data_IF_244987514399
#
_entry.id   IF_244987514399
#
_cell.length_a   1.000
_cell.length_b   1.000
_cell.length_c   1.000
_cell.angle_alpha   90.00
_cell.angle_beta   90.00
_cell.angle_gamma   90.00
#
_symmetry.space_group_name_H-M   'P 1'
#
loop_
_entity.id
_entity.type
_entity.pdbx_description
1 polymer ?
#
# COMPACT_ATOMS: atom_id res chain seq x y z
N UNK A 1 15.14 -5.06 13.23
CA UNK A 1 15.68 -3.13 13.16
C UNK A 1 16.32 -3.22 11.71
N UNK A 2 17.46 -3.81 11.38
CA UNK A 2 18.12 -3.92 10.20
C UNK A 2 17.74 -3.84 8.88
N UNK A 3 16.29 -4.81 8.51
CA UNK A 3 15.82 -4.97 7.56
C UNK A 3 15.02 -4.38 7.23
N UNK A 4 14.25 -3.22 8.50
CA UNK A 4 13.48 -1.99 8.17
C UNK A 4 14.33 -0.53 8.11
N UNK A 5 15.77 -0.61 8.47
CA UNK A 5 16.51 0.23 8.50
C UNK A 5 16.61 0.48 6.60
N UNK A 6 17.20 -0.90 6.37
CA UNK A 6 17.55 -1.22 4.68
C UNK A 6 16.20 -0.52 3.90
N UNK A 7 15.19 -1.14 4.58
CA UNK A 7 14.07 -0.68 3.60
C UNK A 7 13.81 0.71 3.83
N UNK A 8 13.84 1.70 4.60
CA UNK A 8 13.69 2.86 4.92
C UNK A 8 14.96 3.89 4.08
N UNK A 9 16.09 2.92 4.20
CA UNK A 9 16.95 3.76 3.20
C UNK A 9 16.80 3.44 1.47
N UNK A 10 16.04 2.57 1.30
CA UNK A 10 15.85 2.61 -0.69
C UNK A 10 14.22 3.38 -1.15
N UNK A 11 13.11 3.50 0.38
CA UNK A 11 11.92 3.57 -0.54
C UNK A 11 11.40 5.31 0.44
N UNK A 12 11.87 5.48 1.36
CA UNK A 12 11.77 6.90 2.37
C UNK A 12 10.89 6.93 2.61
N UNK A 13 10.03 5.66 3.49
CA UNK A 13 8.71 5.33 3.49
C UNK A 13 8.17 6.51 4.76
N UNK A 14 9.14 5.54 6.24
CA UNK A 14 8.81 6.74 7.04
C UNK A 14 8.44 8.32 6.78
N UNK A 15 10.26 8.70 6.21
CA UNK A 15 10.19 9.49 5.97
C UNK A 15 8.71 10.33 5.04
N UNK A 16 8.40 9.78 4.28
CA UNK A 16 7.33 10.51 3.36
C UNK A 16 6.03 10.76 4.38
N UNK A 17 5.70 9.42 5.24
CA UNK A 17 5.03 9.61 6.18
C UNK A 17 5.28 10.56 7.15
N UNK A 18 6.39 11.16 8.28
CA UNK A 18 6.15 12.24 8.90
C UNK A 18 6.73 13.27 7.99
N UNK A 19 6.67 13.65 7.03
CA UNK A 19 6.44 14.72 5.75
C UNK A 19 5.49 15.31 5.73
N UNK A 20 3.84 14.11 5.32
CA UNK A 20 2.69 14.64 5.04
C UNK A 20 2.37 14.67 6.77
N UNK A 21 1.54 15.57 7.13
CA UNK A 21 0.99 15.87 8.35
C UNK A 21 -0.38 14.75 8.79
N UNK A 22 -1.42 14.89 7.69
CA UNK A 22 -2.60 13.77 7.70
C UNK A 22 -1.40 12.10 7.70
N UNK A 23 -0.64 11.73 7.18
CA UNK A 23 0.03 10.58 7.54
C UNK A 23 0.12 10.43 8.62
N UNK A 24 1.39 11.61 9.13
CA UNK A 24 1.66 11.58 10.54
C UNK A 24 0.73 11.39 11.44
N UNK A 25 -0.64 12.38 11.34
CA UNK A 25 -1.83 11.94 12.40
C UNK A 25 -2.24 10.95 12.31
N UNK A 26 -2.82 10.22 11.14
CA UNK A 26 -3.26 8.82 10.94
C UNK A 26 -2.48 7.96 11.70
N UNK A 27 -0.95 7.89 11.78
CA UNK A 27 -0.01 6.95 12.19
C UNK A 27 0.61 7.07 13.71
N UNK A 28 -0.11 8.41 14.53
CA UNK A 28 0.14 8.61 15.52
C UNK A 28 0.23 7.46 16.39
N UNK A 29 -0.99 6.63 17.17
CA UNK A 29 -1.06 5.43 17.52
C UNK A 29 -0.03 4.04 17.11
N UNK A 30 0.34 3.98 15.66
CA UNK A 30 0.92 3.19 14.94
C UNK A 30 1.88 3.19 15.94
N UNK A 31 2.70 1.63 15.61
CA UNK A 31 4.04 1.55 16.33
C UNK A 31 4.84 1.30 15.14
N UNK A 32 5.20 1.20 14.48
CA UNK A 32 6.09 0.94 12.99
C UNK A 32 7.34 0.38 14.20
N UNK A 33 7.66 -0.95 14.39
CA UNK A 33 8.58 -1.62 15.00
C UNK A 33 8.18 -2.64 14.83
N UNK A 34 10.15 -3.50 14.96
CA UNK A 34 9.90 -5.08 15.39
C UNK A 34 8.75 -5.38 16.46
N UNK A 35 7.77 -6.67 16.59
CA UNK A 35 7.48 -6.69 18.15
C UNK A 35 8.15 -7.38 18.62
N UNK A 36 8.37 -7.22 19.94
CA UNK A 36 9.76 -8.02 20.71
C UNK A 36 8.41 -7.85 21.96
N UNK A 37 7.90 -9.14 22.36
CA UNK A 37 7.07 -9.15 23.71
C UNK A 37 7.40 -9.35 24.84
N UNK A 38 6.92 -9.19 25.10
CA UNK A 38 7.53 -9.40 27.43
C UNK A 38 8.18 -11.08 27.62
N UNK A 39 7.56 -12.08 26.57
CA UNK A 39 8.30 -13.10 26.66
C UNK A 39 8.74 -13.46 25.09
N UNK A 40 9.35 -13.02 24.43
CA UNK A 40 10.17 -13.13 22.97
C UNK A 40 9.99 -14.23 22.78
N UNK A 41 10.06 -15.27 23.12
CA UNK A 41 10.02 -16.72 22.66
C UNK A 41 8.91 -17.35 22.55
N UNK A 42 7.40 -16.56 22.95
CA UNK A 42 5.95 -16.70 23.02
C UNK A 42 5.15 -16.48 21.65
N UNK A 43 6.18 -15.10 21.08
CA UNK A 43 5.52 -14.64 19.71
C UNK A 43 5.84 -15.56 19.00
N UNK A 44 4.18 -15.00 18.15
CA UNK A 44 4.11 -15.57 16.66
C UNK A 44 5.52 -15.14 15.87
N UNK A 45 7.11 -16.12 15.50
CA UNK A 45 7.51 -15.99 14.72
C UNK A 45 7.04 -16.06 13.17
N UNK A 46 6.44 -15.31 12.44
CA UNK A 46 6.55 -15.50 10.95
C UNK A 46 7.45 -15.61 10.08
N UNK A 47 8.80 -15.89 10.58
CA UNK A 47 10.14 -16.31 9.74
C UNK A 47 10.44 -17.59 9.55
N UNK A 48 9.94 -18.31 10.28
CA UNK A 48 9.83 -19.40 9.42
C UNK A 48 8.94 -19.82 8.05
N UNK A 49 8.42 -19.12 8.00
CA UNK A 49 7.27 -18.88 6.68
C UNK A 49 8.14 -18.04 5.42
N UNK A 50 9.24 -17.63 5.42
CA UNK A 50 10.23 -16.68 4.63
C UNK A 50 10.57 -18.16 3.33
N UNK A 51 10.44 -17.31 2.48
CA UNK A 51 11.03 -18.21 1.75
C UNK A 51 12.64 -17.59 0.99
N UNK A 52 13.73 -18.35 0.44
CA UNK A 52 14.59 -17.77 0.35
C UNK A 52 14.93 -16.43 -0.52
N UNK A 53 15.95 -15.92 0.34
CA UNK A 53 15.96 -14.50 -0.06
C UNK A 53 14.82 -13.68 0.44
N UNK A 54 13.56 -13.97 0.72
CA UNK A 54 13.08 -13.00 1.48
C UNK A 54 13.28 -13.00 3.09
N UNK A 55 12.26 -11.72 4.08
CA UNK A 55 12.71 -11.41 5.11
C UNK A 55 11.59 -11.16 5.59
N UNK A 56 11.12 -12.03 6.71
CA UNK A 56 9.38 -11.73 7.34
C UNK A 56 9.62 -11.29 8.48
N UNK A 57 9.30 -9.81 9.10
CA UNK A 57 9.28 -9.20 10.02
C UNK A 57 7.69 -9.03 10.90
N UNK A 58 8.10 -9.98 11.74
CA UNK A 58 6.79 -9.75 12.69
C UNK A 58 7.01 -8.17 13.37
N UNK A 59 5.99 -7.49 13.36
CA UNK A 59 5.77 -6.26 13.47
C UNK A 59 4.97 -5.90 14.80
N UNK A 60 4.66 -5.10 15.22
CA UNK A 60 3.73 -4.51 16.42
C UNK A 60 2.43 -4.62 15.96
N UNK A 61 1.46 -5.34 16.50
CA UNK A 61 -0.09 -5.01 15.88
C UNK A 61 -0.64 -3.79 15.20
N UNK A 62 -0.21 -3.33 16.14
CA UNK A 62 -0.82 -1.20 15.30
C UNK A 62 0.50 -0.80 14.66
N UNK A 63 0.71 -1.38 13.71
CA UNK A 63 2.03 -1.22 12.69
C UNK A 63 1.13 -1.23 11.27
N UNK A 64 1.19 0.01 10.58
CA UNK A 64 -0.05 0.59 9.68
C UNK A 64 -1.08 -0.04 10.09
N UNK A 65 -1.90 0.63 11.08
CA UNK A 65 -2.98 0.04 11.63
C UNK A 65 -3.47 -1.24 11.38
N UNK A 66 -2.24 -2.07 11.47
CA UNK A 66 -2.48 -4.06 11.09
C UNK A 66 -2.65 -4.30 10.24
N UNK A 67 -2.25 -3.50 9.04
CA UNK A 67 -2.16 -3.80 7.99
C UNK A 67 -0.74 -4.62 7.57
N UNK A 68 -0.65 -6.12 7.05
CA UNK A 68 0.38 -6.42 6.37
C UNK A 68 1.01 -5.67 5.09
N UNK A 69 2.01 -5.74 4.86
CA UNK A 69 2.51 -4.78 4.15
C UNK A 69 3.88 -5.38 3.54
N UNK A 70 4.30 -4.79 2.47
CA UNK A 70 5.58 -5.02 1.75
C UNK A 70 6.62 -3.79 1.98
N UNK A 71 8.01 -4.11 2.03
CA UNK A 71 8.86 -3.18 1.94
C UNK A 71 10.02 -3.05 1.54
N UNK A 72 10.69 -3.14 0.46
CA UNK A 72 12.29 -3.10 -0.09
C UNK A 72 13.11 -3.41 0.95
N UNK A 73 14.38 -4.68 -0.08
CA UNK A 73 14.21 -5.37 -1.09
C UNK A 73 13.99 -6.30 -0.95
N UNK A 74 13.14 -7.09 0.13
CA UNK A 74 11.78 -8.57 -0.34
C UNK A 74 11.74 -8.88 1.13
N UNK A 75 11.69 -7.65 1.78
CA UNK A 75 10.69 -7.67 3.21
C UNK A 75 9.15 -7.96 3.45
N UNK A 76 8.80 -8.83 4.10
CA UNK A 76 7.59 -8.68 4.18
C UNK A 76 7.16 -8.24 5.90
N UNK A 77 6.19 -7.50 5.81
CA UNK A 77 5.98 -6.86 7.25
C UNK A 77 4.36 -7.10 7.29
N UNK A 78 4.55 -7.93 8.90
CA UNK A 78 3.19 -9.05 9.46
C UNK A 78 2.87 -8.82 10.67
N UNK A 79 2.08 -7.56 10.73
CA UNK A 79 1.45 -7.84 12.47
C UNK A 79 1.61 -8.52 13.24
N UNK A 80 1.99 -8.92 14.56
CA UNK A 80 1.65 -9.59 15.74
C UNK A 80 0.17 -10.39 16.07
N UNK A 81 0.83 -11.59 16.01
CA UNK A 81 -0.77 -12.18 16.22
C UNK A 81 -1.79 -12.20 15.02
N UNK A 82 -1.14 -12.09 13.50
CA UNK A 82 -2.32 -12.08 12.28
C UNK A 82 -2.67 -13.36 12.41
N UNK A 83 -3.90 -13.11 12.04
CA UNK A 83 -4.92 -14.97 12.21
C UNK A 83 -3.75 -16.11 11.14
N UNK A 84 -4.00 -17.04 11.99
CA UNK A 84 -3.15 -18.16 10.92
C UNK A 84 -4.30 -18.85 9.77
N UNK A 85 -5.46 -18.15 10.23
CA UNK A 85 -6.68 -18.81 9.07
C UNK A 85 -6.53 -17.77 7.58
N UNK A 86 -6.08 -16.83 8.04
CA UNK A 86 -5.93 -15.82 7.09
C UNK A 86 -4.42 -15.76 6.40
N UNK A 87 -3.44 -16.27 6.95
CA UNK A 87 -1.59 -16.21 6.79
C UNK A 87 -1.30 -16.50 5.41
N UNK A 88 -2.00 -18.02 4.96
CA UNK A 88 -1.51 -18.26 3.79
C UNK A 88 -2.27 -17.59 2.30
N UNK A 89 -2.97 -16.81 2.68
CA UNK A 89 -4.20 -16.14 1.16
C UNK A 89 -3.00 -14.83 1.77
N UNK A 90 -2.49 -14.21 2.52
CA UNK A 90 -1.79 -13.00 2.55
C UNK A 90 -0.60 -12.82 2.63
N UNK A 91 0.47 -14.07 2.65
CA UNK A 91 1.10 -14.05 2.23
C UNK A 91 1.49 -14.52 0.71
N UNK A 92 0.24 -15.47 0.01
CA UNK A 92 0.16 -14.99 -1.72
C UNK A 92 0.39 -13.56 -2.47
N UNK A 93 -0.52 -12.64 -1.51
CA UNK A 93 -0.51 -11.45 -1.62
C UNK A 93 1.01 -10.70 -1.91
N UNK A 94 1.18 -10.50 -0.52
CA UNK A 94 2.39 -9.83 -0.11
C UNK A 94 3.68 -10.20 -1.15
N UNK A 95 3.65 -11.94 -1.43
CA UNK A 95 5.10 -12.22 -2.32
C UNK A 95 5.16 -11.73 -4.10
N UNK A 96 2.91 -11.40 -3.90
CA UNK A 96 2.98 -10.97 -5.36
C UNK A 96 3.84 -9.10 -5.46
N UNK A 97 3.66 -8.26 -4.26
CA UNK A 97 3.78 -7.05 -4.06
C UNK A 97 5.70 -7.22 -3.75
N UNK A 98 6.36 -8.11 -3.52
CA UNK A 98 7.92 -8.21 -3.67
C UNK A 98 7.69 -8.48 -5.04
N UNK A 99 7.02 -9.60 -5.82
CA UNK A 99 7.73 -9.96 -7.49
C UNK A 99 7.62 -7.87 -8.10
N UNK A 100 6.46 -7.49 -8.00
CA UNK A 100 6.03 -6.29 -9.11
C UNK A 100 6.99 -5.66 -8.22
N UNK A 101 7.34 -4.80 -7.03
CA UNK A 101 8.91 -4.65 -7.18
C UNK A 101 9.99 -4.84 -7.58
N UNK A 102 10.10 -6.53 -7.56
CA UNK A 102 11.40 -6.76 -8.06
C UNK A 102 11.61 -6.89 -9.55
N UNK A 103 10.14 -6.94 -10.36
CA UNK A 103 9.98 -7.05 -11.67
C UNK A 103 9.39 -5.89 -12.20
N UNK A 104 9.72 -4.71 -11.86
CA UNK A 104 8.49 -3.30 -11.96
C UNK A 104 8.43 -3.21 -13.54
N UNK A 105 9.42 -3.05 -14.26
CA UNK A 105 9.40 -3.14 -15.70
C UNK A 105 8.39 -3.92 -16.36
N UNK A 106 8.64 -4.98 -16.24
CA UNK A 106 7.58 -6.37 -16.33
C UNK A 106 6.37 -6.18 -16.18
N UNK A 107 5.87 -5.82 -14.87
CA UNK A 107 4.62 -5.57 -14.63
C UNK A 107 4.09 -4.37 -15.04
N UNK A 108 5.06 -3.09 -15.23
CA UNK A 108 4.86 -2.03 -16.18
C UNK A 108 4.16 -2.03 -17.30
N UNK A 109 4.75 -2.69 -18.44
CA UNK A 109 4.16 -3.44 -19.46
C UNK A 109 2.60 -4.04 -19.14
N UNK A 110 2.82 -5.00 -18.27
CA UNK A 110 1.28 -5.59 -18.03
C UNK A 110 0.16 -5.16 -18.00
N UNK A 111 0.44 -3.88 -16.78
CA UNK A 111 -1.08 -2.71 -16.32
C UNK A 111 -0.59 -2.18 -17.45
N UNK A 112 0.13 -1.82 -18.48
CA UNK A 112 -0.05 -0.54 -19.47
C UNK A 112 -0.96 -1.48 -20.66
N UNK A 113 -0.57 -2.66 -21.00
CA UNK A 113 -1.59 -3.53 -21.81
C UNK A 113 -3.20 -3.61 -21.10
N UNK A 114 -3.05 -3.68 -20.18
CA UNK A 114 -4.52 -3.99 -19.32
C UNK A 114 -5.19 -2.61 -19.19
N UNK A 115 -4.35 -1.26 -19.37
CA UNK A 115 -5.57 -0.09 -19.39
C UNK A 115 -4.77 0.84 -18.56
N UNK A 116 -3.41 0.69 -17.47
CA UNK A 116 -3.25 1.34 -16.75
C UNK A 116 -1.27 2.21 -17.13
N UNK A 117 -1.42 3.39 -16.54
CA UNK A 117 -0.26 4.23 -17.34
C UNK A 117 0.00 5.19 -16.11
N UNK A 118 1.31 5.28 -15.92
CA UNK A 118 2.53 5.77 -15.07
C UNK A 118 1.83 7.35 -14.94
N UNK A 119 1.68 8.15 -13.85
CA UNK A 119 0.89 9.13 -14.00
C UNK A 119 2.81 10.19 -12.82
N UNK A 120 2.95 11.13 -13.68
CA UNK A 120 3.94 11.96 -12.82
C UNK A 120 3.16 12.61 -11.48
N UNK A 121 3.85 12.81 -10.09
CA UNK A 121 2.98 13.51 -9.43
C UNK A 121 2.61 14.95 -9.62
N UNK A 122 3.16 16.01 -10.53
CA UNK A 122 2.72 17.44 -10.81
C UNK A 122 1.63 17.69 -11.62
N UNK A 123 1.22 16.24 -12.12
CA UNK A 123 -0.09 15.99 -13.23
C UNK A 123 -1.13 16.02 -12.11
N UNK A 124 -1.19 16.10 -10.43
CA UNK A 124 -1.68 16.09 -9.48
C UNK A 124 -2.03 17.31 -8.49
N UNK A 125 -3.01 17.84 -8.72
CA UNK A 125 -3.41 19.18 -7.45
C UNK A 125 -2.69 18.59 -6.20
N UNK A 126 -1.88 19.37 -5.38
CA UNK A 126 -1.07 19.09 -4.33
C UNK A 126 -1.90 19.02 -3.31
N UNK A 127 -2.86 19.80 -3.84
CA UNK A 127 -4.09 19.93 -2.07
C UNK A 127 -4.93 18.67 -2.36
N UNK A 128 -5.34 17.53 -3.16
CA UNK A 128 -5.70 16.10 -3.35
C UNK A 128 -4.39 14.92 -2.92
N UNK A 129 -3.04 15.53 -3.66
CA UNK A 129 -2.05 14.27 -3.09
C UNK A 129 -1.97 14.81 -1.26
N UNK A 130 -2.12 15.99 -0.57
CA UNK A 130 -1.56 15.91 0.36
C UNK A 130 -2.69 14.95 1.29
N UNK A 131 -4.24 14.76 1.14
CA UNK A 131 -5.05 13.75 1.33
C UNK A 131 -5.10 12.87 1.31
N UNK A 132 -4.24 12.30 0.88
CA UNK A 132 -3.92 10.72 0.30
C UNK A 132 -3.34 9.92 1.18
N UNK A 133 -3.79 8.96 1.49
CA UNK A 133 -2.76 7.71 2.51
C UNK A 133 -1.43 7.33 1.51
N UNK A 134 -0.53 7.15 1.89
CA UNK A 134 0.43 6.38 1.40
C UNK A 134 0.64 5.34 1.89
N UNK A 135 0.70 4.57 1.02
CA UNK A 135 0.60 3.18 1.12
C UNK A 135 2.11 2.54 0.84
N UNK A 136 2.73 1.98 1.97
CA UNK A 136 3.84 1.04 1.80
C UNK A 136 4.37 0.80 0.65
N UNK A 137 3.33 -0.57 -0.13
CA UNK A 137 3.48 -1.24 -1.23
C UNK A 137 3.53 -0.59 -2.70
N UNK A 138 3.06 0.55 -2.10
CA UNK A 138 3.50 1.36 -3.57
C UNK A 138 3.70 2.83 -3.44
N UNK A 139 4.40 3.34 -2.49
CA UNK A 139 4.80 4.43 -2.10
C UNK A 139 6.30 4.89 -3.51
N UNK A 140 6.41 3.56 -3.77
CA UNK A 140 7.52 4.26 -5.22
C UNK A 140 7.25 4.78 -6.48
N UNK A 141 5.75 4.29 -7.04
CA UNK A 141 4.97 4.59 -8.18
C UNK A 141 3.50 4.87 -7.51
N UNK A 142 3.40 5.91 -6.76
CA UNK A 142 2.42 6.03 -6.33
C UNK A 142 0.71 6.26 -6.83
N UNK A 143 1.25 6.57 -8.78
CA UNK A 143 0.07 7.48 -9.06
C UNK A 143 0.33 6.45 -9.98
N UNK A 144 -1.10 5.98 -10.64
CA UNK A 144 -1.50 5.72 -12.16
C UNK A 144 -2.71 5.79 -12.85
N UNK A 145 -2.91 6.36 -13.89
CA UNK A 145 -4.52 6.61 -14.60
C UNK A 145 -4.92 5.30 -15.02
N UNK A 146 -6.15 5.00 -14.83
CA UNK A 146 -7.25 3.72 -15.87
C UNK A 146 -7.58 5.01 -17.09
N UNK A 147 -6.63 3.98 -18.36
CA UNK A 147 -7.56 4.56 -19.45
C UNK A 147 -6.82 5.82 -19.68
N UNK A 148 -5.98 6.20 -19.18
CA UNK A 148 -4.97 7.37 -19.50
C UNK A 148 -5.73 8.88 -18.67
N UNK A 149 -6.92 8.70 -18.29
CA UNK A 149 -7.83 9.52 -17.56
C UNK A 149 -8.21 10.00 -15.87
N UNK A 150 -8.29 8.48 -15.19
CA UNK A 150 -8.51 8.87 -14.17
C UNK A 150 -7.70 8.25 -12.94
N UNK A 151 -8.00 8.72 -11.97
CA UNK A 151 -6.18 8.58 -11.00
C UNK A 151 -7.10 8.01 -9.91
N UNK A 152 -6.79 7.19 -9.52
CA UNK A 152 -7.49 6.32 -7.84
C UNK A 152 -6.48 7.50 -6.95
N UNK A 153 -7.30 7.93 -6.12
CA UNK A 153 -6.63 8.76 -4.70
C UNK A 153 -7.57 8.15 -3.68
N UNK A 154 -6.66 7.43 -3.03
CA UNK A 154 -6.88 6.95 -1.52
C UNK A 154 -6.89 8.15 -0.26
N UNK A 155 -7.92 8.35 -0.49
CA UNK A 155 -8.31 10.34 0.38
C UNK A 155 -9.01 9.24 1.93
N UNK A 156 -8.40 9.92 2.81
CA UNK A 156 -9.04 9.62 4.35
C UNK A 156 -10.10 10.46 3.91
N UNK A 157 -10.95 9.62 4.61
CA UNK A 157 -12.58 10.10 5.11
C UNK A 157 -12.58 11.16 5.89
N UNK A 158 -11.56 11.22 7.03
CA UNK A 158 -11.74 12.25 7.92
C UNK A 158 -10.33 13.10 8.01
N UNK A 159 -10.14 14.36 7.66
CA UNK A 159 -8.88 15.32 7.88
C UNK A 159 -8.96 15.20 9.03
N UNK A 160 -10.11 15.71 10.11
CA UNK A 160 -9.28 16.04 11.51
C UNK A 160 -9.29 15.11 12.35
N UNK A 161 -9.94 13.84 11.83
CA UNK A 161 -9.50 12.43 12.58
C UNK A 161 -9.03 10.86 11.52
N UNK A 162 -7.64 11.05 11.26
CA UNK A 162 -7.73 10.54 9.52
C UNK A 162 -7.16 8.84 10.19
N UNK A 163 -7.68 8.10 9.70
CA UNK A 163 -7.54 6.78 9.85
C UNK A 163 -6.88 6.08 8.45
N UNK A 164 -6.19 4.91 9.47
CA UNK A 164 -5.49 4.01 8.08
C UNK A 164 -6.69 3.43 7.45
N UNK A 165 -7.76 2.31 8.01
CA UNK A 165 -8.76 1.74 7.73
C UNK A 165 -9.86 2.28 7.15
N UNK A 166 -10.26 3.74 7.09
CA UNK A 166 -11.23 4.90 6.94
C UNK A 166 -10.61 5.44 5.69
N UNK A 167 -10.18 5.12 4.66
CA UNK A 167 -10.37 5.93 3.72
C UNK A 167 -11.42 5.58 2.26
N UNK A 168 -11.67 6.64 1.18
CA UNK A 168 -12.30 6.58 0.46
C UNK A 168 -11.55 6.59 -1.17
N UNK A 169 -11.60 6.09 -1.96
CA UNK A 169 -11.04 6.37 -3.27
C UNK A 169 -11.39 7.21 -3.97
N UNK A 170 -11.36 8.32 -3.86
CA UNK A 170 -11.47 9.33 -5.43
C UNK A 170 -10.76 9.18 -6.41
N UNK A 171 -11.64 9.55 -7.45
CA UNK A 171 -10.59 9.68 -9.21
C UNK A 171 -10.84 11.04 -9.61
N UNK A 172 -9.40 11.36 -10.05
CA UNK A 172 -9.34 12.82 -10.41
C UNK A 172 -8.61 12.18 -11.96
N UNK A 173 -10.12 13.45 -12.57
CA UNK A 173 -10.23 12.89 -13.76
C UNK A 173 -9.15 14.29 -14.64
N UNK A 174 -7.58 13.73 -14.99
CA UNK A 174 -6.58 14.43 -15.89
C UNK A 174 -7.17 15.23 -17.00
N UNK A 175 -8.34 15.21 -17.58
CA UNK A 175 -8.79 15.74 -18.68
C UNK A 175 -9.41 16.76 -18.18
N UNK A 176 -10.77 16.74 -17.29
CA UNK A 176 -11.32 17.72 -16.92
C UNK A 176 -11.24 18.08 -15.55
N UNK A 177 -10.70 17.47 -14.68
CA UNK A 177 -9.38 18.76 -13.56
C UNK A 177 -10.52 18.49 -12.75
N UNK A 178 -10.92 17.36 -12.58
CA UNK A 178 -12.44 17.23 -11.59
C UNK A 178 -12.06 15.66 -10.44
N UNK A 179 -12.33 16.15 -9.11
CA UNK A 179 -12.12 14.71 -8.20
C UNK A 179 -13.93 14.23 -8.44
N UNK A 180 -13.78 13.00 -8.86
CA UNK A 180 -15.08 12.28 -8.47
C UNK A 180 -14.97 11.28 -7.61
N UNK A 181 -16.05 11.26 -6.65
CA UNK A 181 -16.77 9.83 -5.68
C UNK A 181 -16.72 8.40 -6.96
N UNK A 182 -17.24 8.76 -8.19
CA UNK A 182 -18.02 7.40 -8.67
C UNK A 182 -16.67 6.92 -9.30
N UNK A 183 -16.43 5.39 -9.01
CA UNK A 183 -15.64 4.60 -9.94
C UNK A 183 -16.09 4.85 -11.48
N UNK A 184 -15.08 4.98 -12.02
CA UNK A 184 -14.79 4.86 -13.91
C UNK A 184 -15.91 3.85 -14.41
N UNK A 185 -16.60 3.73 -14.93
CA UNK A 185 -17.21 2.86 -15.51
C UNK A 185 -16.92 1.96 -16.91
N UNK A 186 -16.37 2.36 -17.07
CA UNK A 186 -15.17 1.14 -17.53
C UNK A 186 -14.22 0.83 -17.19
N UNK A 187 -14.14 1.11 -15.64
CA UNK A 187 -12.87 0.00 -14.53
C UNK A 187 -13.82 -0.89 -14.35
N UNK A 188 -15.16 -0.31 -13.73
CA UNK A 188 -16.66 -1.62 -12.82
C UNK A 188 -16.68 -2.36 -14.35
N UNK A 189 -16.73 -2.23 -15.35
CA UNK A 189 -17.56 -2.78 -16.31
C UNK A 189 -16.19 -4.23 -16.55
N UNK A 190 -14.99 -4.08 -16.20
CA UNK A 190 -13.44 -4.63 -16.50
C UNK A 190 -13.15 -5.93 -15.21
N UNK A 191 -13.58 -5.21 -13.88
CA UNK A 191 -12.91 -5.96 -13.07
C UNK A 191 -14.19 -6.37 -11.67
N UNK A 192 -15.57 -5.81 -12.40
CA UNK A 192 -16.80 -6.15 -11.41
C UNK A 192 -16.75 -4.58 -10.24
N UNK A 193 -17.32 -5.41 -9.16
CA UNK A 193 -17.16 -4.39 -7.95
C UNK A 193 -16.06 -5.16 -7.34
N UNK A 194 -15.41 -4.30 -6.36
CA UNK A 194 -14.04 -3.95 -6.15
C UNK A 194 -13.88 -3.54 -4.42
N UNK A 195 -13.64 -4.03 -3.91
CA UNK A 195 -13.43 -3.58 -2.48
C UNK A 195 -12.31 -2.39 -2.58
N UNK A 196 -12.36 -1.17 -1.39
CA UNK A 196 -11.96 0.36 -1.72
C UNK A 196 -10.42 0.34 -1.55
N UNK A 197 -9.79 -1.10 -0.78
CA UNK A 197 -8.28 -1.03 -0.92
C UNK A 197 -7.64 -1.85 -1.99
N UNK A 198 -8.93 -2.61 -2.78
CA UNK A 198 -8.07 -2.87 -4.16
C UNK A 198 -8.26 -2.04 -5.05
N UNK A 199 -9.03 -0.85 -4.87
CA UNK A 199 -9.04 0.50 -5.80
C UNK A 199 -7.94 1.53 -5.69
N UNK A 200 -7.14 1.35 -4.46
CA UNK A 200 -5.95 2.25 -4.64
C UNK A 200 -5.27 2.28 -5.20
N UNK A 201 -4.67 1.42 -6.12
CA UNK A 201 -3.82 1.08 -7.04
C UNK A 201 -3.56 -0.11 -8.38
N UNK A 202 -3.37 0.16 -9.15
CA UNK A 202 -3.23 -1.59 -10.16
C UNK A 202 -2.79 -2.52 -9.42
N UNK A 203 -1.63 -2.31 -9.04
CA UNK A 203 -0.84 -3.29 -7.94
C UNK A 203 -1.38 -4.26 -7.17
N UNK A 204 -2.63 -3.31 -6.18
CA UNK A 204 -3.41 -3.65 -5.32
C UNK A 204 -4.41 -4.60 -6.09
N UNK A 205 -5.06 -4.09 -7.54
CA UNK A 205 -5.82 -4.72 -8.12
C UNK A 205 -5.32 -6.79 -8.55
N UNK A 206 -3.88 -6.31 -9.07
CA UNK A 206 -3.92 -7.28 -9.70
C UNK A 206 -3.00 -8.51 -8.57
N UNK A 207 -2.73 -8.02 -6.84
CA UNK A 207 -2.98 -8.82 -6.19
C UNK A 207 -4.05 -9.28 -5.13
N UNK A 208 -4.85 -8.90 -5.61
CA UNK A 208 -6.37 -9.49 -5.23
C UNK A 208 -6.94 -10.33 -6.00
N UNK A 209 -6.66 -10.26 -7.71
CA UNK A 209 -7.05 -10.98 -8.56
C UNK A 209 -6.80 -12.64 -8.58
#
# INVERSE_FOLDING_TARGET
>A
MEALNKAEAIDSYLAKCKASEINTRARARCTYLPFRGADADAAPSFSKHALPGETIVTMNPSADGGMPHTRPPATICLPAYFPDSKLKEVLRHERLHLDQRKNTYKWSILLEKDGWTPVEEGKIPEEHRRRCRINPDTCWSPYWAWQKRYVPLPFFVREDKPDLADISVRWYDLQEEILSSVTPFSLKAKYGELSASSLEHPFELAAYA
#
